data_IF_402450948657
#
_entry.id   IF_402450948657
#
_cell.length_a   1.000
_cell.length_b   1.000
_cell.length_c   1.000
_cell.angle_alpha   90.00
_cell.angle_beta   90.00
_cell.angle_gamma   90.00
#
_symmetry.space_group_name_H-M   'P 1'
#
loop_
_entity.id
_entity.type
_entity.pdbx_description
1 polymer ?
#
# COMPACT_ATOMS: atom_id res chain seq x y z
N UNK A 1 1.23 6.06 30.86
CA UNK A 1 0.63 4.88 30.48
C UNK A 1 1.63 3.61 30.98
N UNK A 2 1.05 3.01 31.01
CA UNK A 2 2.04 1.66 31.76
C UNK A 2 3.58 1.10 30.40
N UNK A 3 4.79 1.74 30.78
CA UNK A 3 5.75 1.06 30.30
C UNK A 3 5.92 -0.65 30.24
N UNK A 4 5.50 -1.50 28.92
CA UNK A 4 5.98 -2.61 29.24
C UNK A 4 7.35 -2.80 29.75
N UNK A 5 7.54 -4.49 29.60
CA UNK A 5 8.77 -4.42 30.47
C UNK A 5 9.81 -4.90 29.75
N UNK A 6 9.71 -5.65 28.82
CA UNK A 6 10.28 -5.97 27.93
C UNK A 6 9.89 -5.85 26.25
N UNK A 7 10.73 -5.19 25.60
CA UNK A 7 10.39 -4.83 24.28
C UNK A 7 11.38 -5.84 23.26
N UNK A 8 10.83 -6.07 22.34
CA UNK A 8 11.76 -6.67 21.31
C UNK A 8 11.24 -5.74 19.63
N UNK A 9 12.41 -5.06 19.53
CA UNK A 9 12.64 -4.36 18.14
C UNK A 9 13.08 -5.01 17.11
N UNK A 10 12.00 -5.10 15.74
CA UNK A 10 12.25 -5.49 14.32
C UNK A 10 13.44 -4.33 13.55
N UNK A 11 13.50 -4.45 12.37
CA UNK A 11 14.07 -3.84 11.54
C UNK A 11 12.98 -2.57 11.42
N UNK A 12 11.76 -2.72 11.31
CA UNK A 12 10.42 -1.85 10.92
C UNK A 12 10.75 -0.63 12.06
N UNK A 13 10.72 -1.33 13.65
CA UNK A 13 10.90 -0.34 14.45
C UNK A 13 11.45 1.21 14.71
N UNK A 14 13.26 0.78 13.80
CA UNK A 14 14.11 1.23 13.69
C UNK A 14 13.77 2.48 12.39
N UNK A 15 13.02 2.05 11.66
CA UNK A 15 13.43 2.52 10.09
C UNK A 15 11.75 3.53 10.15
N UNK A 16 11.09 3.15 11.29
CA UNK A 16 10.09 3.62 11.35
C UNK A 16 10.11 5.39 12.47
N UNK A 17 11.76 5.12 12.86
CA UNK A 17 11.60 6.08 14.08
C UNK A 17 10.75 6.09 15.22
N UNK A 18 10.26 4.65 15.46
CA UNK A 18 9.98 4.32 17.01
C UNK A 18 10.80 5.19 17.89
N UNK A 19 10.06 6.09 19.27
CA UNK A 19 10.43 6.21 20.16
C UNK A 19 10.28 4.96 21.49
N UNK A 20 11.21 3.98 20.95
CA UNK A 20 11.28 3.06 22.25
C UNK A 20 11.32 2.96 23.58
N UNK A 21 11.57 4.08 24.08
CA UNK A 21 12.08 4.64 24.89
C UNK A 21 10.38 4.88 26.17
N UNK A 22 9.72 5.17 24.89
CA UNK A 22 8.45 5.45 25.47
C UNK A 22 7.38 4.27 25.53
N UNK A 23 7.81 3.20 25.12
CA UNK A 23 6.87 2.00 24.93
C UNK A 23 7.56 0.87 26.00
N UNK A 24 8.98 0.84 26.33
CA UNK A 24 9.25 -0.04 26.96
C UNK A 24 10.93 0.40 27.68
N UNK A 25 11.02 -0.38 29.01
CA UNK A 25 11.98 -0.19 30.10
C UNK A 25 13.26 -0.68 29.52
N UNK A 26 12.73 -2.39 29.14
CA UNK A 26 14.33 -3.05 28.65
C UNK A 26 14.05 -3.30 26.95
N UNK A 27 14.75 -2.75 26.23
CA UNK A 27 14.94 -2.87 24.84
C UNK A 27 15.71 -4.00 24.32
N UNK A 28 15.56 -5.13 23.68
CA UNK A 28 15.64 -6.04 22.76
C UNK A 28 15.86 -6.32 21.19
N UNK A 29 17.14 -6.36 20.99
CA UNK A 29 17.08 -6.61 19.48
C UNK A 29 18.37 -7.41 19.08
N UNK A 30 18.38 -8.64 17.74
CA UNK A 30 19.61 -9.56 17.36
C UNK A 30 20.54 -8.29 16.33
N UNK A 31 21.44 -8.79 16.39
CA UNK A 31 22.82 -7.90 16.25
C UNK A 31 22.71 -8.08 14.02
N UNK A 32 22.17 -8.91 13.89
CA UNK A 32 21.84 -9.22 11.99
C UNK A 32 21.02 -8.09 12.01
N UNK A 33 19.41 -8.46 12.32
CA UNK A 33 18.87 -6.80 12.68
C UNK A 33 19.87 -5.23 12.22
N UNK A 34 20.25 -5.03 13.36
CA UNK A 34 20.70 -3.98 13.16
C UNK A 34 21.82 -3.53 12.20
N UNK A 35 22.93 -4.78 11.92
CA UNK A 35 24.17 -4.88 10.68
C UNK A 35 23.55 -4.83 9.12
N UNK A 36 22.01 -5.48 9.12
CA UNK A 36 21.13 -5.29 7.65
C UNK A 36 20.73 -3.78 7.29
N UNK A 37 20.49 -2.87 8.37
CA UNK A 37 20.23 -1.76 8.07
C UNK A 37 20.69 -1.04 7.07
N UNK A 38 20.96 -0.63 6.11
CA UNK A 38 21.39 0.27 5.19
C UNK A 38 20.86 1.86 4.85
N UNK A 39 19.83 1.97 5.44
CA UNK A 39 19.16 3.28 5.47
C UNK A 39 20.57 4.48 5.93
N UNK A 40 20.58 5.36 5.70
CA UNK A 40 21.45 6.27 6.39
C UNK A 40 21.44 7.48 7.58
N UNK A 41 20.09 7.61 7.25
CA UNK A 41 19.64 8.36 8.39
C UNK A 41 18.69 7.78 9.23
N UNK A 42 18.56 6.50 9.69
CA UNK A 42 18.40 5.55 10.26
C UNK A 42 19.84 5.09 10.89
N UNK A 43 21.27 4.52 10.54
CA UNK A 43 21.92 4.23 11.16
C UNK A 43 22.84 5.45 11.86
N UNK A 44 22.39 6.68 11.37
CA UNK A 44 22.98 8.17 12.20
C UNK A 44 22.16 8.12 13.55
N UNK A 45 21.08 7.86 13.47
CA UNK A 45 20.08 7.79 14.60
C UNK A 45 20.74 6.81 15.97
N UNK A 46 21.40 5.42 15.26
CA UNK A 46 21.27 3.91 15.78
C UNK A 46 22.45 4.49 16.64
N UNK A 47 23.32 5.41 16.03
CA UNK A 47 24.58 5.81 17.04
C UNK A 47 24.43 6.83 17.93
N UNK A 48 23.05 7.45 18.20
CA UNK A 48 22.68 8.48 19.31
C UNK A 48 21.42 8.18 20.06
N UNK A 49 21.31 6.63 20.09
CA UNK A 49 20.04 6.28 20.73
C UNK A 49 20.41 7.05 22.01
N UNK A 50 18.87 7.65 22.94
CA UNK A 50 18.37 7.89 24.42
C UNK A 50 18.19 6.83 25.21
N UNK A 51 18.34 5.35 24.91
CA UNK A 51 18.15 4.58 25.84
C UNK A 51 19.35 3.23 25.42
N UNK A 52 19.22 2.10 26.29
CA UNK A 52 20.51 0.71 26.36
C UNK A 52 19.33 -0.06 24.91
N UNK A 53 20.34 -0.21 24.15
CA UNK A 53 20.04 -1.30 23.07
C UNK A 53 20.98 -2.73 23.45
N UNK A 54 20.00 -3.60 23.86
CA UNK A 54 20.44 -4.87 24.47
C UNK A 54 20.25 -5.90 23.48
N UNK A 55 21.66 -6.31 23.05
CA UNK A 55 21.85 -7.63 22.02
C UNK A 55 21.54 -8.76 22.42
N UNK A 56 20.77 -9.84 22.18
CA UNK A 56 20.33 -10.94 22.81
C UNK A 56 19.98 -11.73 21.75
N UNK A 57 20.64 -12.82 21.35
CA UNK A 57 20.47 -14.27 20.80
C UNK A 57 19.71 -14.85 20.83
N UNK A 58 18.73 -15.47 20.30
CA UNK A 58 18.02 -16.82 20.78
C UNK A 58 18.80 -17.76 20.76
N UNK A 59 18.19 -18.77 21.85
CA UNK A 59 18.76 -19.89 22.39
C UNK A 59 18.43 -20.97 20.58
N UNK A 60 19.10 -21.94 20.61
CA UNK A 60 19.16 -23.09 19.50
C UNK A 60 17.67 -23.77 19.15
N UNK A 61 17.11 -24.04 20.73
CA UNK A 61 16.25 -25.06 20.39
C UNK A 61 15.02 -23.88 20.02
N UNK A 62 14.94 -22.88 19.95
CA UNK A 62 13.65 -21.95 19.49
C UNK A 62 14.15 -21.29 18.45
N UNK A 63 14.72 -21.90 17.95
CA UNK A 63 15.83 -21.01 16.10
C UNK A 63 14.79 -22.45 15.14
N UNK A 64 14.24 -23.27 15.25
CA UNK A 64 14.33 -23.66 14.18
C UNK A 64 13.83 -23.53 12.23
N UNK A 65 13.38 -22.02 12.92
CA UNK A 65 13.57 -21.38 11.28
C UNK A 65 14.21 -19.89 11.54
N UNK A 66 14.54 -19.46 10.00
CA UNK A 66 15.07 -18.55 9.85
C UNK A 66 14.51 -17.07 10.47
N UNK A 67 13.64 -17.10 12.00
CA UNK A 67 13.16 -16.08 12.11
C UNK A 67 13.74 -15.75 13.49
N UNK A 68 14.95 -14.76 13.99
CA UNK A 68 15.11 -14.90 15.10
C UNK A 68 14.67 -13.92 15.49
N UNK A 69 14.00 -12.87 15.28
CA UNK A 69 13.21 -12.01 16.03
C UNK A 69 12.54 -12.50 16.39
N UNK A 70 11.44 -13.59 16.30
CA UNK A 70 10.18 -14.11 16.56
C UNK A 70 10.59 -14.99 17.61
N UNK A 71 11.57 -16.12 17.17
CA UNK A 71 12.31 -16.69 18.27
C UNK A 71 12.47 -16.41 19.35
N UNK A 72 13.06 -15.12 19.55
CA UNK A 72 13.64 -14.03 20.64
C UNK A 72 12.44 -13.36 21.52
N UNK A 73 11.13 -13.18 20.99
CA UNK A 73 10.43 -13.04 21.43
C UNK A 73 9.51 -14.07 22.21
N UNK A 74 9.33 -15.06 21.57
CA UNK A 74 9.16 -16.60 21.84
C UNK A 74 9.79 -16.63 23.18
N UNK A 75 11.20 -16.70 23.26
CA UNK A 75 12.08 -16.78 24.53
C UNK A 75 11.79 -16.01 25.53
N UNK A 76 11.56 -14.88 25.28
CA UNK A 76 11.28 -14.13 26.83
C UNK A 76 9.91 -14.09 27.17
N UNK A 77 8.36 -14.85 25.92
CA UNK A 77 7.41 -14.42 26.71
C UNK A 77 7.46 -15.54 27.80
N UNK A 78 8.47 -17.00 27.63
CA UNK A 78 8.69 -18.03 28.06
C UNK A 78 9.20 -17.91 29.62
N UNK A 79 10.30 -17.22 29.10
CA UNK A 79 11.30 -16.49 31.00
C UNK A 79 10.67 -16.04 31.57
N UNK A 80 9.43 -14.66 30.87
CA UNK A 80 8.74 -13.85 32.16
C UNK A 80 7.47 -13.91 32.24
N UNK A 81 6.55 -14.92 31.49
CA UNK A 81 5.14 -15.11 31.66
C UNK A 81 4.60 -16.46 31.73
N UNK A 82 5.52 -16.99 31.14
CA UNK A 82 5.53 -18.82 30.54
C UNK A 82 4.48 -19.24 28.97
N UNK A 83 4.47 -19.91 28.89
CA UNK A 83 3.87 -20.45 27.60
C UNK A 83 1.97 -21.24 27.73
N UNK A 84 1.78 -21.68 28.68
CA UNK A 84 0.47 -22.01 29.15
C UNK A 84 -0.35 -20.99 27.80
N UNK A 85 -0.35 -20.00 28.04
CA UNK A 85 -1.24 -19.14 27.04
C UNK A 85 -1.30 -19.29 25.73
N UNK A 86 -0.12 -19.89 24.94
CA UNK A 86 0.55 -19.89 23.98
C UNK A 86 -0.50 -21.20 23.00
N UNK A 87 -0.61 -20.58 22.17
CA UNK A 87 -0.95 -21.80 20.90
C UNK A 87 0.00 -22.27 20.25
N UNK A 88 -0.12 -23.68 20.27
CA UNK A 88 0.81 -25.04 19.28
C UNK A 88 0.56 -24.62 17.95
N UNK A 89 -0.50 -24.88 17.16
CA UNK A 89 -1.21 -24.75 16.09
C UNK A 89 -2.13 -23.96 15.81
N UNK A 90 -2.07 -23.21 15.09
CA UNK A 90 -3.53 -22.06 14.08
C UNK A 90 -4.36 -22.70 14.46
N UNK A 91 -5.69 -21.67 14.20
CA UNK A 91 -6.78 -22.04 13.89
C UNK A 91 -6.90 -22.02 12.65
N UNK A 92 -8.19 -23.26 12.21
CA UNK A 92 -8.76 -22.91 10.97
C UNK A 92 -9.25 -21.94 10.11
N UNK A 93 -8.44 -21.34 9.12
CA UNK A 93 -8.84 -20.17 7.88
C UNK A 93 -10.29 -20.16 7.85
N UNK A 94 -11.11 -19.45 7.97
CA UNK A 94 -12.52 -19.34 7.50
C UNK A 94 -12.32 -18.00 6.61
N UNK A 95 -12.96 -18.64 5.12
CA UNK A 95 -13.02 -18.26 4.15
C UNK A 95 -14.46 -17.73 3.50
N UNK A 96 -14.57 -16.43 2.86
CA UNK A 96 -15.70 -15.83 2.68
C UNK A 96 -15.58 -15.29 1.11
N UNK A 97 -16.52 -15.10 0.56
CA UNK A 97 -16.70 -14.56 -1.02
C UNK A 97 -17.89 -13.59 -1.25
N UNK A 98 -16.35 -12.52 -2.00
CA UNK A 98 -17.75 -11.39 -2.33
C UNK A 98 -17.29 -11.44 -3.99
N UNK A 99 -18.69 -10.27 -4.59
CA UNK A 99 -17.96 -10.30 -5.91
C UNK A 99 -17.69 -8.83 -6.43
N UNK A 100 -16.85 -8.16 -5.25
CA UNK A 100 -16.16 -7.03 -5.45
C UNK A 100 -15.06 -7.71 -5.44
N UNK A 101 -14.29 -6.21 -6.69
CA UNK A 101 -13.13 -6.63 -7.12
C UNK A 101 -11.96 -6.38 -6.32
N UNK A 102 -10.80 -7.36 -6.25
CA UNK A 102 -9.97 -7.01 -5.90
C UNK A 102 -8.86 -5.61 -5.07
N UNK A 103 -8.69 -4.68 -6.58
CA UNK A 103 -8.12 -3.77 -7.28
C UNK A 103 -9.39 -2.50 -6.33
N UNK A 104 -10.43 -2.71 -6.04
CA UNK A 104 -11.52 -1.43 -5.55
C UNK A 104 -10.46 -0.93 -4.01
N UNK A 105 -10.32 0.48 -3.81
CA UNK A 105 -9.82 1.11 -3.23
C UNK A 105 -10.56 1.60 -1.69
N UNK A 106 -10.67 0.19 -1.33
CA UNK A 106 -11.31 -0.02 0.18
C UNK A 106 -10.06 0.53 0.96
N UNK A 107 -10.40 1.20 2.13
CA UNK A 107 -9.47 1.80 3.48
C UNK A 107 -8.11 2.71 2.55
N UNK A 108 -8.55 3.33 1.42
CA UNK A 108 -7.22 4.17 1.29
C UNK A 108 -7.79 5.58 1.35
N UNK A 109 -7.23 6.40 2.06
CA UNK A 109 -7.47 7.57 2.92
C UNK A 109 -7.63 8.77 1.77
N UNK A 110 -8.39 9.45 1.36
CA UNK A 110 -8.86 10.05 0.48
C UNK A 110 -9.34 9.48 -0.85
N UNK A 111 -9.77 8.50 -0.59
CA UNK A 111 -10.89 7.77 -1.75
C UNK A 111 -11.90 7.62 -1.29
N UNK A 112 -12.80 8.81 -1.06
CA UNK A 112 -14.79 8.41 -0.97
C UNK A 112 -15.37 7.85 -1.71
N UNK A 113 -15.68 6.53 -0.87
CA UNK A 113 -16.71 5.41 -1.89
C UNK A 113 -18.14 5.98 -0.75
N UNK A 114 -18.88 6.50 -1.72
CA UNK A 114 -20.27 6.75 -0.88
C UNK A 114 -20.74 5.52 -0.51
N UNK A 115 -21.02 5.45 1.00
CA UNK A 115 -21.79 4.48 1.24
C UNK A 115 -23.40 4.44 0.75
N UNK A 116 -24.58 3.73 0.18
CA UNK A 116 -25.93 4.13 0.19
C UNK A 116 -26.23 4.62 2.19
N UNK A 117 -27.09 5.28 2.33
CA UNK A 117 -27.37 5.97 3.68
C UNK A 117 -28.03 4.47 3.73
N UNK A 118 -27.29 4.05 4.98
CA UNK A 118 -27.65 2.94 6.33
C UNK A 118 -29.22 3.60 6.78
N UNK A 119 -30.21 2.69 6.38
CA UNK A 119 -32.06 3.28 6.43
C UNK A 119 -31.59 2.58 8.34
N UNK A 120 -31.99 3.59 8.85
CA UNK A 120 -31.97 3.25 10.78
C UNK A 120 -32.73 1.57 11.14
N UNK A 121 -32.13 0.63 11.55
CA UNK A 121 -32.57 -0.59 11.65
C UNK A 121 -34.07 -0.16 12.47
N UNK A 122 -35.29 -0.35 12.35
CA UNK A 122 -36.45 -0.94 13.14
C UNK A 122 -36.62 -2.24 12.77
N UNK A 123 -36.79 -2.81 13.22
CA UNK A 123 -37.20 -4.46 13.46
C UNK A 123 -38.54 -4.61 13.18
N UNK A 124 -38.95 -5.44 12.26
CA UNK A 124 -40.13 -5.52 12.01
C UNK A 124 -40.43 -6.37 10.88
N UNK A 125 -40.45 -8.39 10.83
CA UNK A 125 -40.85 -9.38 10.73
C UNK A 125 -41.35 -9.46 9.08
N UNK A 126 -40.82 -10.22 8.40
CA UNK A 126 -41.49 -10.76 6.61
C UNK A 126 -42.74 -9.89 5.86
N UNK A 127 -42.00 -10.44 4.83
CA UNK A 127 -43.19 -10.40 3.59
C UNK A 127 -42.30 -10.00 1.95
N UNK A 128 -41.75 -10.94 1.12
CA UNK A 128 -41.55 -10.73 -0.15
C UNK A 128 -43.64 -10.91 -1.01
N UNK A 129 -43.81 -10.52 -1.97
CA UNK A 129 -42.62 -10.35 -3.23
C UNK A 129 -42.61 -9.20 -4.00
N UNK A 130 -42.21 -9.71 -5.20
CA UNK A 130 -42.35 -8.63 -6.91
C UNK A 130 -41.65 -7.63 -7.13
N UNK A 131 -41.01 -8.21 -8.44
CA UNK A 131 -40.51 -7.37 -9.68
C UNK A 131 -41.02 -6.09 -9.69
N UNK A 132 -39.84 -5.53 -10.56
CA UNK A 132 -39.86 -4.26 -11.84
C UNK A 132 -38.49 -3.95 -12.11
N UNK A 133 -37.97 -3.44 -13.19
CA UNK A 133 -37.00 -3.88 -13.84
C UNK A 133 -36.17 -2.98 -13.86
N UNK A 134 -34.44 -3.84 -13.99
CA UNK A 134 -33.56 -3.32 -13.88
C UNK A 134 -32.98 -1.90 -15.04
N UNK A 135 -33.20 -1.28 -14.26
CA UNK A 135 -32.50 -0.17 -15.71
C UNK A 135 -31.44 -0.60 -16.02
N UNK A 136 -30.87 -1.22 -17.09
CA UNK A 136 -29.89 -1.71 -17.79
C UNK A 136 -28.90 -0.78 -18.05
N UNK A 137 -28.92 0.93 -18.06
CA UNK A 137 -28.03 1.72 -18.68
C UNK A 137 -27.15 1.79 -17.51
N UNK A 138 -27.25 2.44 -16.50
CA UNK A 138 -25.68 2.50 -15.92
C UNK A 138 -25.19 1.95 -15.42
N UNK A 139 -24.74 1.26 -16.70
CA UNK A 139 -23.35 0.46 -16.78
C UNK A 139 -22.54 0.51 -17.50
N UNK A 140 -22.37 2.25 -18.30
CA UNK A 140 -21.45 2.48 -19.00
C UNK A 140 -20.58 3.41 -18.81
N UNK A 141 -19.36 3.08 -18.00
CA UNK A 141 -18.03 3.99 -17.86
C UNK A 141 -17.70 3.98 -19.14
N UNK A 142 -18.27 5.32 -19.33
CA UNK A 142 -17.67 5.96 -20.90
C UNK A 142 -16.95 7.16 -20.10
N UNK A 143 -15.60 6.32 -19.86
CA UNK A 143 -14.58 7.94 -19.55
C UNK A 143 -13.72 8.30 -21.10
N UNK A 144 -13.64 9.19 -21.01
CA UNK A 144 -13.06 9.62 -22.58
C UNK A 144 -14.00 10.04 -23.71
N UNK A 145 -14.85 10.97 -23.79
CA UNK A 145 -14.63 12.18 -25.60
C UNK A 145 -15.06 13.54 -24.69
N UNK A 146 -13.77 13.93 -26.04
CA UNK A 146 -13.46 15.75 -25.85
C UNK A 146 -15.07 16.43 -26.51
N UNK A 147 -14.86 17.62 -26.89
CA UNK A 147 -13.46 18.71 -25.98
C UNK A 147 -14.26 19.70 -24.54
N UNK A 148 -12.83 19.68 -24.04
CA UNK A 148 -13.23 20.61 -22.89
C UNK A 148 -13.01 22.08 -23.18
N UNK A 149 -13.90 22.63 -22.81
CA UNK A 149 -14.61 24.60 -23.25
C UNK A 149 -13.31 24.83 -23.58
N UNK A 150 -12.92 25.68 -24.46
CA UNK A 150 -12.04 26.75 -24.31
C UNK A 150 -12.01 27.50 -23.60
N UNK A 151 -10.72 27.82 -22.51
CA UNK A 151 -10.73 29.07 -21.62
C UNK A 151 -9.82 29.68 -21.91
N UNK A 152 -9.68 29.81 -22.91
CA UNK A 152 -8.58 31.06 -23.55
C UNK A 152 -9.05 32.44 -23.23
N UNK A 153 -10.54 32.37 -22.93
CA UNK A 153 -10.80 34.51 -23.03
C UNK A 153 -10.54 34.14 -21.23
N UNK A 154 -11.47 33.23 -20.62
CA UNK A 154 -10.74 33.59 -18.99
C UNK A 154 -9.75 33.82 -18.78
N UNK A 155 -8.89 33.05 -19.74
CA UNK A 155 -7.15 33.28 -19.05
C UNK A 155 -6.68 34.86 -19.10
N UNK A 156 -7.50 35.54 -20.44
CA UNK A 156 -7.01 37.13 -21.31
C UNK A 156 -7.10 37.41 -20.19
N UNK A 157 -8.94 37.71 -19.59
CA UNK A 157 -8.98 38.89 -18.96
C UNK A 157 -8.54 38.50 -16.96
N UNK A 158 -8.07 37.65 -16.76
CA UNK A 158 -7.04 37.73 -15.89
C UNK A 158 -5.72 38.25 -16.01
N UNK A 159 -5.28 38.32 -17.11
CA UNK A 159 -4.04 39.10 -17.24
C UNK A 159 -4.31 40.66 -17.90
N UNK A 160 -5.36 41.08 -18.10
CA UNK A 160 -5.52 42.07 -17.98
C UNK A 160 -5.90 43.03 -17.01
N UNK A 161 -6.88 42.54 -16.18
CA UNK A 161 -6.94 43.23 -14.76
C UNK A 161 -6.00 44.16 -13.84
N UNK A 162 -5.35 45.49 -13.87
CA UNK A 162 -4.98 46.28 -12.39
C UNK A 162 -5.49 47.52 -12.85
N UNK A 163 -6.29 47.95 -11.64
CA UNK A 163 -5.78 48.89 -10.98
C UNK A 163 -7.38 49.84 -11.41
N UNK A 164 -8.06 50.03 -10.12
CA UNK A 164 -9.49 50.64 -9.85
C UNK A 164 -9.94 51.98 -11.25
N UNK A 165 -11.24 52.26 -10.99
CA UNK A 165 -12.40 53.24 -10.34
C UNK A 165 -13.46 52.62 -10.59
N UNK A 166 -14.05 53.16 -9.56
CA UNK A 166 -15.75 53.44 -9.71
C UNK A 166 -16.08 55.21 -9.80
N UNK A 167 -16.78 55.91 -10.17
CA UNK A 167 -18.34 55.15 -10.26
C UNK A 167 -19.49 55.47 -11.27
N UNK A 168 -20.65 54.85 -11.30
CA UNK A 168 -21.80 55.58 -10.96
C UNK A 168 -23.24 55.05 -12.05
N UNK A 169 -24.03 54.47 -11.35
CA UNK A 169 -26.10 54.83 -11.28
C UNK A 169 -26.33 54.35 -12.67
N UNK A 170 -27.86 53.91 -12.27
CA UNK A 170 -28.60 53.55 -13.06
C UNK A 170 -29.33 52.86 -14.15
N UNK A 171 -29.51 51.20 -14.18
CA UNK A 171 -30.69 51.04 -14.07
C UNK A 171 -31.48 49.44 -14.13
N UNK A 172 -32.50 49.14 -13.02
CA UNK A 172 -33.38 48.25 -13.31
C UNK A 172 -33.40 47.03 -13.98
N UNK A 173 -33.23 45.46 -13.35
CA UNK A 173 -34.80 44.63 -12.99
C UNK A 173 -34.64 43.91 -12.26
N UNK A 174 -35.75 43.53 -11.58
CA UNK A 174 -35.99 42.73 -10.72
C UNK A 174 -36.30 41.27 -11.01
N UNK A 175 -35.15 40.16 -10.71
CA UNK A 175 -35.64 38.54 -10.98
C UNK A 175 -35.30 38.15 -9.48
N UNK A 176 -36.62 37.78 -8.29
CA UNK A 176 -36.56 37.53 -7.14
C UNK A 176 -36.47 35.91 -7.77
N UNK A 177 -35.58 35.01 -7.75
CA UNK A 177 -35.57 33.48 -7.12
C UNK A 177 -35.15 33.22 -6.24
N UNK A 178 -36.05 32.87 -5.20
CA UNK A 178 -35.61 32.52 -4.13
C UNK A 178 -34.60 31.39 -3.93
N UNK A 179 -33.57 31.59 -3.52
CA UNK A 179 -32.69 30.80 -2.81
C UNK A 179 -33.31 29.45 -2.38
N UNK A 180 -34.36 28.59 -2.60
CA UNK A 180 -34.30 27.55 -1.21
C UNK A 180 -32.69 26.94 -0.30
N UNK A 181 -32.61 27.06 0.70
CA UNK A 181 -31.30 26.62 0.91
C UNK A 181 -32.05 24.94 1.41
N UNK A 182 -31.19 24.01 0.34
CA UNK A 182 -31.31 23.38 -0.09
C UNK A 182 -30.33 22.88 1.12
N UNK A 183 -30.68 22.45 2.46
CA UNK A 183 -29.63 21.81 3.68
C UNK A 183 -29.20 20.57 3.26
N UNK A 184 -28.84 20.34 2.02
CA UNK A 184 -27.97 18.77 1.88
C UNK A 184 -26.93 18.74 2.62
N UNK A 185 -27.36 17.80 3.66
CA UNK A 185 -26.14 16.94 4.40
C UNK A 185 -25.08 16.48 3.96
N UNK A 186 -24.04 17.88 3.89
CA UNK A 186 -22.79 17.36 3.25
C UNK A 186 -22.01 16.79 4.29
N UNK A 187 -22.35 15.11 4.10
CA UNK A 187 -21.31 14.21 4.48
C UNK A 187 -19.93 14.50 3.79
N UNK A 188 -19.43 15.88 4.78
CA UNK A 188 -17.80 15.64 4.58
C UNK A 188 -17.13 14.69 4.51
N UNK A 189 -17.37 13.74 4.61
CA UNK A 189 -16.16 12.31 5.33
C UNK A 189 -15.24 12.09 4.17
N UNK A 190 -14.99 12.62 3.41
CA UNK A 190 -13.83 12.15 2.39
C UNK A 190 -12.50 12.80 2.47
N UNK A 191 -12.62 14.05 2.60
CA UNK A 191 -11.76 14.89 2.01
C UNK A 191 -10.22 15.03 3.42
N UNK A 192 -9.15 15.50 3.10
CA UNK A 192 -7.45 15.23 3.46
C UNK A 192 -7.43 16.56 3.36
N UNK A 193 -8.06 17.18 4.71
CA UNK A 193 -7.60 18.76 5.11
C UNK A 193 -6.73 18.95 6.01
N UNK A 194 -5.78 20.08 6.04
CA UNK A 194 -4.67 20.50 6.94
C UNK A 194 -5.32 19.77 8.54
N UNK A 195 -6.34 20.00 8.65
CA UNK A 195 -7.29 20.01 10.60
C UNK A 195 -7.08 18.14 10.26
N UNK A 196 -7.20 17.48 9.14
CA UNK A 196 -7.22 15.58 9.67
C UNK A 196 -5.66 15.48 9.33
N UNK A 197 -4.99 15.94 8.73
CA UNK A 197 -3.92 15.15 7.93
C UNK A 197 -3.10 15.11 9.27
N UNK A 198 -2.96 15.88 10.72
CA UNK A 198 -2.30 15.36 11.76
C UNK A 198 -3.17 13.95 12.34
N UNK A 199 -4.55 14.28 12.38
CA UNK A 199 -5.03 12.89 12.90
C UNK A 199 -4.52 11.37 11.37
N UNK A 200 -4.76 12.02 10.72
CA UNK A 200 -4.61 10.45 9.42
C UNK A 200 -3.36 10.05 9.72
N UNK A 201 -2.48 11.32 10.32
CA UNK A 201 -0.81 11.03 10.59
C UNK A 201 -1.12 10.14 11.58
N UNK A 202 -1.48 10.59 12.92
CA UNK A 202 -1.81 9.99 14.02
C UNK A 202 -2.79 8.70 14.26
N UNK A 203 -3.75 8.17 13.65
CA UNK A 203 -4.41 7.66 13.37
C UNK A 203 -3.25 6.31 12.72
N UNK A 204 -2.23 7.11 11.76
CA UNK A 204 -1.12 6.09 12.23
C UNK A 204 -0.22 5.82 13.02
N UNK A 205 0.14 7.21 13.92
CA UNK A 205 1.51 7.62 15.36
C UNK A 205 0.33 6.51 16.21
N UNK A 206 -1.20 6.16 16.66
CA UNK A 206 -1.38 5.80 18.03
C UNK A 206 -0.39 4.51 18.30
N UNK A 207 0.37 3.81 18.79
CA UNK A 207 0.54 3.07 19.34
C UNK A 207 -0.84 2.82 20.93
N UNK A 208 -1.36 1.65 20.69
CA UNK A 208 -2.64 1.02 21.45
C UNK A 208 -1.59 -0.07 21.87
N UNK A 209 -1.31 0.11 22.80
CA UNK A 209 -0.54 -1.18 23.85
C UNK A 209 -1.59 -1.64 24.43
N UNK A 210 -1.90 -2.45 24.52
CA UNK A 210 -2.85 -3.65 25.58
C UNK A 210 -2.45 -3.32 27.01
N UNK A 211 -3.13 -3.13 27.93
CA UNK A 211 -3.50 -3.15 28.77
C UNK A 211 -2.69 -4.22 30.03
N UNK A 212 -1.84 -4.01 30.55
CA UNK A 212 -1.26 -5.24 31.19
C UNK A 212 -0.19 -6.34 30.06
N UNK A 213 0.68 -5.88 29.12
CA UNK A 213 1.66 -6.56 28.43
C UNK A 213 2.82 -6.38 28.80
N UNK A 214 3.47 -7.55 29.58
CA UNK A 214 4.67 -7.71 29.86
C UNK A 214 6.13 -7.76 29.04
N UNK A 215 5.68 -8.34 27.68
CA UNK A 215 6.68 -8.84 27.02
C UNK A 215 6.14 -8.81 25.50
N UNK A 216 6.56 -7.74 24.50
CA UNK A 216 6.42 -7.64 23.68
C UNK A 216 7.09 -7.37 22.16
N UNK A 217 6.70 -7.09 21.10
CA UNK A 217 7.59 -7.18 19.34
C UNK A 217 6.95 -5.97 18.92
N UNK A 218 8.09 -5.04 18.72
CA UNK A 218 7.25 -3.85 17.38
C UNK A 218 7.85 -4.56 16.38
N UNK A 219 7.27 -4.39 15.44
CA UNK A 219 7.44 -4.92 13.82
C UNK A 219 6.51 -4.00 12.90
N UNK A 220 6.81 -3.82 11.77
CA UNK A 220 6.04 -3.63 10.47
C UNK A 220 5.80 -4.21 10.25
N UNK A 221 5.96 -5.34 9.83
CA UNK A 221 5.67 -6.62 8.58
C UNK A 221 4.51 -7.00 9.25
N UNK A 222 3.42 -7.23 8.45
CA UNK A 222 2.48 -7.88 8.79
C UNK A 222 2.43 -9.94 8.59
N UNK A 223 3.47 -9.66 7.99
CA UNK A 223 3.61 -11.42 7.87
C UNK A 223 3.92 -11.74 9.37
N UNK A 224 4.95 -11.23 10.51
CA UNK A 224 5.51 -11.30 11.27
C UNK A 224 4.39 -11.06 12.86
N UNK A 225 3.35 -9.63 11.90
CA UNK A 225 2.48 -9.63 13.20
C UNK A 225 1.54 -10.74 13.27
N UNK A 226 1.07 -11.40 11.82
CA UNK A 226 -0.13 -12.37 11.98
C UNK A 226 0.41 -13.91 12.68
N UNK A 227 1.78 -14.04 12.47
CA UNK A 227 2.26 -15.58 12.96
C UNK A 227 2.34 -15.36 14.73
N UNK A 228 2.92 -13.41 15.33
CA UNK A 228 2.76 -13.21 16.73
C UNK A 228 1.48 -13.59 17.19
N UNK A 229 0.27 -13.28 16.75
CA UNK A 229 -1.16 -13.25 16.74
C UNK A 229 -1.71 -14.07 17.22
N UNK A 230 -1.36 -15.19 16.12
CA UNK A 230 -1.72 -16.36 15.77
C UNK A 230 -0.92 -17.48 16.56
N UNK A 231 0.55 -17.16 17.28
CA UNK A 231 1.01 -17.49 18.90
C UNK A 231 0.43 -17.06 20.04
N UNK A 232 -0.33 -16.20 20.16
CA UNK A 232 -1.12 -15.35 21.03
C UNK A 232 0.40 -14.41 21.49
N UNK A 233 1.22 -14.39 21.25
CA UNK A 233 2.05 -12.87 21.40
C UNK A 233 2.05 -11.76 20.83
N UNK A 234 2.12 -10.37 22.01
CA UNK A 234 1.71 -9.48 22.00
C UNK A 234 2.54 -8.79 21.05
N UNK A 235 1.56 -7.79 20.02
CA UNK A 235 2.71 -6.94 18.70
C UNK A 235 2.01 -6.11 19.61
N UNK A 236 3.24 -5.29 19.80
CA UNK A 236 3.06 -3.51 20.01
C UNK A 236 3.39 -2.91 18.87
N UNK A 237 1.90 -2.23 18.21
CA UNK A 237 2.12 -1.50 17.22
C UNK A 237 2.81 -0.13 17.03
N UNK A 238 3.88 0.43 16.33
CA UNK A 238 4.04 1.58 16.06
C UNK A 238 3.98 2.35 14.89
N UNK A 239 3.53 3.80 14.98
CA UNK A 239 2.51 4.23 14.24
C UNK A 239 1.06 3.12 12.95
N UNK A 240 0.21 2.82 14.17
CA UNK A 240 -1.26 2.17 14.33
C UNK A 240 -1.34 1.11 12.88
N UNK A 241 0.29 0.55 12.58
CA UNK A 241 -0.14 -0.70 12.03
C UNK A 241 0.24 -1.94 13.28
N UNK A 242 -0.81 -2.12 13.73
CA UNK A 242 -1.58 -2.87 14.69
C UNK A 242 -2.28 -3.46 13.65
N UNK A 243 -2.37 -5.01 13.35
CA UNK A 243 -3.58 -5.35 12.64
C UNK A 243 -4.58 -5.55 13.77
N UNK A 244 -5.75 -4.16 13.93
CA UNK A 244 -6.89 -4.56 14.42
C UNK A 244 -8.31 -5.11 13.80
N UNK A 245 -8.48 -4.36 12.53
CA UNK A 245 -9.74 -4.76 11.50
C UNK A 245 -9.10 -4.68 10.17
N UNK A 246 -7.98 -3.93 9.63
CA UNK A 246 -7.31 -4.01 8.48
C UNK A 246 -7.52 -4.59 7.71
N UNK A 247 -7.75 -4.49 6.82
CA UNK A 247 -7.46 -5.80 5.79
C UNK A 247 -6.20 -5.35 4.76
N UNK A 248 -5.17 -7.17 5.32
CA UNK A 248 -4.48 -7.23 4.00
C UNK A 248 -3.93 -7.87 3.37
N UNK A 249 -3.08 -7.66 2.69
CA UNK A 249 -3.90 -8.55 0.90
C UNK A 249 -2.05 -9.83 1.57
N UNK A 250 -2.57 -11.00 0.84
CA UNK A 250 -1.93 -12.17 0.20
C UNK A 250 -1.59 -12.37 -1.18
N UNK A 251 -0.63 -12.82 -2.08
CA UNK A 251 -0.99 -13.56 -2.83
C UNK A 251 -0.88 -14.58 -2.99
N UNK A 252 -2.39 -15.64 -3.41
CA UNK A 252 -2.51 -16.52 -3.83
C UNK A 252 -2.10 -17.17 -5.48
N UNK A 253 -1.76 -18.22 -5.22
CA UNK A 253 -1.46 -19.13 -6.65
C UNK A 253 -2.84 -19.48 -7.13
N UNK A 254 -3.71 -19.08 -8.18
CA UNK A 254 -4.89 -19.82 -8.42
C UNK A 254 -5.01 -21.49 -9.00
N UNK A 255 -3.48 -21.83 -9.58
CA UNK A 255 -3.11 -22.99 -9.87
C UNK A 255 -2.64 -24.13 -9.27
N UNK A 256 -1.57 -24.42 -7.93
CA UNK A 256 -1.15 -24.70 -6.80
C UNK A 256 -1.90 -24.29 -5.40
N UNK A 257 -2.47 -23.31 -5.25
CA UNK A 257 -3.25 -22.80 -4.39
C UNK A 257 -2.37 -22.60 -3.05
N UNK A 258 -1.00 -22.20 -3.44
CA UNK A 258 0.04 -21.71 -2.32
C UNK A 258 -0.58 -20.32 -2.02
N UNK A 259 0.14 -20.27 -0.92
CA UNK A 259 -0.10 -18.14 -0.86
C UNK A 259 1.36 -18.13 -0.21
N UNK A 260 1.29 -16.77 -0.64
CA UNK A 260 2.90 -15.73 0.09
C UNK A 260 2.26 -14.54 0.59
N UNK A 261 2.69 -13.96 1.77
CA UNK A 261 2.74 -12.31 2.21
C UNK A 261 3.94 -11.64 1.19
N UNK A 262 4.41 -12.38 0.61
CA UNK A 262 5.55 -11.09 -0.37
C UNK A 262 4.52 -10.33 -1.22
N UNK A 263 4.04 -9.30 -1.50
CA UNK A 263 3.41 -8.47 -2.08
C UNK A 263 4.24 -8.24 -3.62
N UNK A 264 5.53 -8.60 -3.58
CA UNK A 264 6.37 -8.10 -5.07
C UNK A 264 6.79 -9.46 -5.99
N UNK A 265 6.08 -10.30 -5.57
CA UNK A 265 6.42 -11.57 -5.92
C UNK A 265 4.97 -11.62 -7.31
N UNK A 266 5.51 -12.12 -8.43
CA UNK A 266 4.95 -12.05 -9.51
C UNK A 266 4.67 -13.43 -10.26
N UNK A 267 5.70 -14.38 -9.79
CA UNK A 267 5.26 -16.03 -9.79
C UNK A 267 5.49 -16.91 -8.89
N UNK A 268 4.70 -17.81 -8.54
CA UNK A 268 4.50 -18.77 -7.86
C UNK A 268 5.78 -19.64 -6.98
N UNK A 269 6.45 -19.11 -6.12
CA UNK A 269 7.57 -20.29 -5.64
C UNK A 269 7.42 -21.38 -5.81
N UNK A 270 5.84 -21.82 -5.79
CA UNK A 270 6.02 -23.12 -5.60
C UNK A 270 6.04 -23.72 -7.27
N UNK A 271 5.19 -23.34 -7.93
CA UNK A 271 4.97 -24.02 -9.27
C UNK A 271 5.99 -23.07 -10.52
N UNK A 272 6.58 -22.07 -10.42
CA UNK A 272 6.92 -21.00 -10.97
C UNK A 272 6.17 -20.09 -12.15
N UNK A 273 4.55 -20.87 -12.01
CA UNK A 273 3.91 -20.09 -12.83
C UNK A 273 3.40 -18.68 -12.42
N UNK A 274 3.50 -17.54 -13.29
CA UNK A 274 2.81 -16.70 -13.05
C UNK A 274 1.13 -16.56 -12.84
N UNK A 275 0.58 -16.88 -11.78
CA UNK A 275 -0.45 -17.13 -11.71
C UNK A 275 -0.96 -16.88 -9.89
N UNK A 276 -0.33 -16.02 -9.40
CA UNK A 276 -0.65 -15.27 -8.29
C UNK A 276 -1.47 -14.61 -8.74
N UNK A 277 -2.82 -13.93 -7.38
CA UNK A 277 -3.27 -13.02 -7.63
C UNK A 277 -3.79 -12.91 -6.11
N UNK A 278 -4.25 -11.42 -5.96
CA UNK A 278 -4.63 -10.43 -4.49
C UNK A 278 -5.88 -11.37 -3.66
N UNK A 279 -5.34 -11.80 -2.63
CA UNK A 279 -6.44 -11.63 -1.85
C UNK A 279 -6.45 -10.97 -0.48
N UNK A 280 -7.56 -10.69 0.13
CA UNK A 280 -7.55 -9.96 1.46
C UNK A 280 -7.94 -10.64 2.19
N UNK A 281 -7.37 -10.35 3.37
CA UNK A 281 -7.03 -11.10 4.54
C UNK A 281 -7.00 -10.13 5.93
N UNK A 282 -7.85 -10.69 6.45
CA UNK A 282 -8.07 -10.14 8.13
C UNK A 282 -7.86 -11.48 9.28
N UNK A 283 -7.00 -10.48 10.30
CA UNK A 283 -6.43 -11.47 11.30
C UNK A 283 -7.26 -10.93 12.44
N UNK A 284 -7.88 -11.84 13.01
CA UNK A 284 -8.51 -11.26 14.60
C UNK A 284 -7.60 -11.25 15.51
N UNK A 285 -7.86 -10.42 16.61
CA UNK A 285 -7.26 -10.93 18.08
C UNK A 285 -7.30 -11.79 18.37
N UNK A 286 -8.02 -12.70 18.40
CA UNK A 286 -7.97 -14.07 18.64
C UNK A 286 -7.12 -14.55 17.84
N UNK A 287 -6.39 -14.53 16.90
CA UNK A 287 -5.29 -15.39 15.77
C UNK A 287 -6.12 -15.79 14.72
N UNK A 288 -7.68 -15.82 14.69
CA UNK A 288 -8.32 -16.35 13.84
C UNK A 288 -7.96 -15.60 12.42
N UNK A 289 -7.85 -16.57 11.01
CA UNK A 289 -7.48 -16.14 9.63
C UNK A 289 -9.01 -15.91 8.80
N UNK A 290 -9.07 -14.91 8.52
CA UNK A 290 -10.28 -14.89 7.81
C UNK A 290 -10.16 -14.25 6.20
N UNK A 291 -10.06 -15.17 4.84
CA UNK A 291 -10.31 -14.63 4.03
C UNK A 291 -10.97 -14.58 2.88
N UNK A 292 -10.77 -13.73 2.37
CA UNK A 292 -11.81 -12.62 1.72
C UNK A 292 -11.79 -12.61 0.01
N UNK A 293 -12.19 -13.85 -0.65
CA UNK A 293 -12.25 -14.33 -2.17
C UNK A 293 -12.80 -13.32 -2.98
N UNK A 294 -12.45 -13.06 -3.96
CA UNK A 294 -13.35 -12.00 -5.34
C UNK A 294 -14.21 -13.50 -6.11
N UNK A 295 -15.42 -13.18 -6.22
CA UNK A 295 -15.88 -14.14 -7.14
C UNK A 295 -16.20 -13.34 -8.58
N UNK A 296 -15.35 -11.88 -8.60
CA UNK A 296 -15.47 -11.68 -10.09
C UNK A 296 -14.80 -12.49 -11.17
N UNK A 297 -15.77 -12.32 -12.47
CA UNK A 297 -15.41 -12.97 -13.73
C UNK A 297 -13.63 -12.17 -14.19
N UNK A 298 -13.51 -11.13 -13.90
CA UNK A 298 -12.60 -10.66 -14.20
C UNK A 298 -11.58 -10.77 -13.87
N UNK A 299 -10.98 -11.30 -12.80
CA UNK A 299 -10.11 -11.76 -11.81
C UNK A 299 -9.32 -12.69 -12.67
N UNK A 300 -10.00 -13.95 -12.97
CA UNK A 300 -10.14 -15.53 -13.07
C UNK A 300 -9.98 -14.97 -14.51
N UNK A 301 -9.64 -14.04 -15.83
CA UNK A 301 -9.72 -14.22 -17.15
C UNK A 301 -8.94 -14.46 -18.15
N UNK A 302 -9.21 -15.59 -18.70
CA UNK A 302 -7.53 -16.17 -19.73
C UNK A 302 -7.46 -15.21 -21.34
N UNK A 303 -8.16 -13.91 -21.25
CA UNK A 303 -8.11 -13.40 -22.43
C UNK A 303 -6.59 -12.49 -22.12
N UNK A 304 -6.00 -12.46 -22.83
CA UNK A 304 -4.52 -12.06 -23.53
C UNK A 304 -3.52 -12.81 -22.69
N UNK A 305 -3.45 -13.90 -22.22
CA UNK A 305 -2.44 -15.12 -21.62
C UNK A 305 -2.03 -15.73 -23.08
N UNK A 306 -2.64 -15.99 -23.95
CA UNK A 306 -2.28 -16.47 -25.17
C UNK A 306 -1.71 -15.99 -26.01
N UNK A 307 -0.79 -16.27 -26.58
CA UNK A 307 -0.02 -14.96 -27.97
C UNK A 307 1.34 -15.64 -28.49
N UNK A 308 1.73 -15.21 -29.69
CA UNK A 308 2.86 -15.74 -30.13
C UNK A 308 3.92 -15.13 -29.77
N UNK A 309 5.10 -15.80 -29.27
CA UNK A 309 6.24 -15.65 -28.45
C UNK A 309 7.72 -15.16 -29.91
N UNK A 310 8.05 -14.41 -29.55
CA UNK A 310 9.31 -14.29 -30.24
C UNK A 310 10.55 -15.43 -30.18
N UNK A 311 10.97 -16.13 -31.45
CA UNK A 311 12.57 -16.61 -31.18
C UNK A 311 13.21 -16.15 -30.00
N UNK A 312 13.75 -17.09 -29.27
CA UNK A 312 14.60 -17.02 -27.97
C UNK A 312 16.04 -16.12 -28.45
N UNK A 313 16.66 -15.32 -28.20
CA UNK A 313 17.60 -14.23 -28.93
C UNK A 313 18.97 -14.30 -27.66
N UNK A 314 20.31 -14.06 -27.84
CA UNK A 314 21.19 -14.15 -26.88
C UNK A 314 21.77 -13.15 -27.41
N UNK A 315 22.80 -12.67 -26.61
CA UNK A 315 23.74 -11.35 -26.63
C UNK A 315 23.68 -10.62 -25.72
N UNK A 316 24.48 -9.63 -25.88
CA UNK A 316 24.44 -8.09 -24.97
C UNK A 316 23.16 -7.15 -24.97
N UNK A 317 22.42 -7.39 -25.97
CA UNK A 317 21.27 -6.43 -26.04
C UNK A 317 20.24 -6.78 -26.32
N UNK A 318 20.09 -8.59 -26.08
CA UNK A 318 19.17 -9.17 -26.44
C UNK A 318 17.58 -8.90 -25.64
N UNK A 319 16.54 -8.44 -25.64
CA UNK A 319 15.49 -8.63 -24.06
C UNK A 319 14.54 -9.40 -24.47
N UNK A 320 14.43 -10.38 -23.86
CA UNK A 320 13.36 -11.68 -24.33
C UNK A 320 12.70 -11.76 -23.20
N UNK A 321 10.82 -11.91 -23.36
CA UNK A 321 10.05 -11.93 -22.79
C UNK A 321 10.42 -12.57 -21.15
N UNK A 322 9.42 -12.08 -20.17
CA UNK A 322 10.14 -12.22 -18.60
C UNK A 322 8.78 -13.26 -18.19
N UNK A 323 9.51 -14.97 -18.62
CA UNK A 323 8.45 -15.60 -18.44
C UNK A 323 8.83 -16.80 -17.21
N UNK A 324 9.83 -16.93 -16.47
CA UNK A 324 10.49 -17.76 -15.06
C UNK A 324 11.10 -16.38 -14.16
N UNK A 325 11.40 -16.49 -13.06
CA UNK A 325 11.19 -15.70 -11.69
C UNK A 325 13.25 -15.50 -12.07
N UNK A 326 14.03 -16.50 -12.16
CA UNK A 326 15.32 -16.88 -12.27
C UNK A 326 15.91 -16.78 -13.63
N UNK A 327 14.85 -15.78 -14.76
CA UNK A 327 15.56 -15.49 -15.66
C UNK A 327 16.30 -14.68 -15.97
N UNK A 328 17.79 -14.95 -16.65
CA UNK A 328 18.95 -14.43 -16.88
C UNK A 328 18.34 -13.08 -17.60
N UNK A 329 18.89 -11.72 -17.39
CA UNK A 329 18.41 -10.53 -18.48
C UNK A 329 20.03 -10.00 -18.65
N UNK A 330 20.68 -9.74 -19.99
CA UNK A 330 22.00 -8.94 -19.46
C UNK A 330 21.95 -7.54 -19.20
N UNK A 331 23.09 -7.03 -18.80
CA UNK A 331 22.89 -5.98 -17.72
C UNK A 331 22.86 -4.52 -18.71
N UNK A 332 21.79 -4.01 -18.76
CA UNK A 332 21.01 -3.21 -19.43
C UNK A 332 20.58 -1.56 -18.57
N UNK A 333 22.40 -1.29 -17.37
CA UNK A 333 21.59 -0.13 -16.64
C UNK A 333 21.38 1.25 -17.39
N UNK A 334 20.64 2.12 -16.66
CA UNK A 334 20.84 3.48 -16.69
C UNK A 334 22.27 4.58 -16.12
N UNK A 335 22.25 4.65 -17.13
CA UNK A 335 23.50 5.67 -16.66
C UNK A 335 23.35 6.71 -14.68
N UNK A 336 23.82 7.45 -14.40
CA UNK A 336 23.93 8.04 -13.10
C UNK A 336 22.83 9.44 -13.41
N UNK A 337 23.16 9.68 -14.38
CA UNK A 337 22.97 11.22 -14.75
C UNK A 337 21.20 10.80 -15.11
N UNK A 338 20.86 9.80 -16.01
CA UNK A 338 19.26 8.92 -16.00
C UNK A 338 18.45 8.44 -14.85
N UNK A 339 18.96 8.59 -13.96
CA UNK A 339 18.72 8.09 -12.33
C UNK A 339 18.20 9.22 -11.16
N UNK A 340 18.79 9.93 -11.88
CA UNK A 340 18.36 11.21 -10.95
C UNK A 340 17.20 11.70 -11.46
N UNK A 341 15.98 12.49 -10.13
CA UNK A 341 15.03 12.81 -10.13
C UNK A 341 15.81 14.04 -9.23
N UNK A 342 14.34 15.44 -10.17
CA UNK A 342 14.56 16.49 -9.17
C UNK A 342 13.49 16.29 -7.44
N UNK A 343 14.83 16.54 -6.97
CA UNK A 343 13.67 16.68 -5.30
C UNK A 343 13.80 18.03 -5.04
N UNK A 344 12.73 19.07 -4.93
CA UNK A 344 12.29 20.48 -4.65
C UNK A 344 12.87 20.92 -3.14
N UNK A 345 12.23 19.77 -2.09
CA UNK A 345 12.58 19.93 -1.19
C UNK A 345 14.21 19.30 -0.40
N UNK A 346 15.26 19.20 -1.48
CA UNK A 346 16.27 18.62 -1.13
C UNK A 346 17.35 20.18 -0.93
N UNK A 347 17.89 20.61 -0.09
CA UNK A 347 18.72 21.81 0.22
C UNK A 347 19.46 22.51 -0.62
N UNK A 348 20.16 21.71 -1.75
CA UNK A 348 20.58 21.60 -2.50
C UNK A 348 19.89 22.66 -3.94
N UNK A 349 18.50 22.55 -3.64
CA UNK A 349 17.48 23.08 -4.75
C UNK A 349 17.88 24.20 -5.30
N UNK A 350 17.65 25.15 -3.94
CA UNK A 350 18.00 26.81 -4.31
C UNK A 350 18.94 27.09 -5.29
N UNK A 351 20.48 26.49 -4.73
CA UNK A 351 21.47 26.66 -5.74
C UNK A 351 21.41 26.14 -6.93
N UNK A 352 20.42 25.64 -7.80
CA UNK A 352 20.27 25.12 -8.94
C UNK A 352 20.12 25.87 -10.02
N UNK A 353 20.86 25.76 -11.00
CA UNK A 353 20.87 27.09 -11.97
C UNK A 353 19.49 26.46 -12.66
N UNK A 354 18.47 25.72 -13.00
CA UNK A 354 17.68 24.73 -13.25
C UNK A 354 16.89 24.25 -12.07
N UNK A 355 15.58 24.46 -11.98
CA UNK A 355 14.45 23.82 -11.64
C UNK A 355 13.85 22.19 -11.95
N UNK A 356 14.63 21.62 -12.46
CA UNK A 356 14.83 20.51 -13.44
C UNK A 356 16.47 19.92 -13.45
N UNK A 357 16.22 18.46 -12.95
CA UNK A 357 17.14 17.66 -13.34
C UNK A 357 17.26 16.92 -15.04
N UNK A 358 18.62 17.37 -15.45
CA UNK A 358 19.12 17.19 -16.59
C UNK A 358 18.80 16.39 -17.20
N UNK A 359 18.41 15.76 -18.49
CA UNK A 359 17.64 14.51 -19.05
C UNK A 359 18.89 14.10 -19.75
N UNK A 360 19.64 12.47 -19.65
CA UNK A 360 20.44 11.86 -20.27
C UNK A 360 20.16 11.47 -22.12
N UNK A 361 20.86 12.56 -22.10
CA UNK A 361 20.59 12.19 -24.00
C UNK A 361 21.87 12.03 -24.40
N UNK A 362 23.07 11.56 -24.10
CA UNK A 362 25.19 11.41 -24.47
C UNK A 362 25.01 9.98 -24.75
N UNK A 363 25.05 9.43 -23.34
CA UNK A 363 24.88 7.80 -23.07
C UNK A 363 24.65 6.60 -23.98
N UNK A 364 25.42 5.75 -23.82
CA UNK A 364 25.02 4.54 -24.72
C UNK A 364 23.66 3.95 -24.55
N UNK A 365 23.55 4.46 -23.08
CA UNK A 365 22.45 3.62 -23.09
C UNK A 365 21.23 4.72 -23.27
N UNK A 366 21.09 5.84 -23.60
CA UNK A 366 20.41 6.66 -24.00
C UNK A 366 19.70 6.37 -25.49
N UNK A 367 20.80 6.05 -26.02
CA UNK A 367 20.56 5.50 -27.51
C UNK A 367 20.15 4.29 -27.50
N UNK A 368 20.74 3.03 -26.75
CA UNK A 368 19.85 1.84 -26.87
C UNK A 368 18.35 1.79 -26.26
N UNK A 369 17.91 3.40 -25.86
CA UNK A 369 16.82 3.73 -25.38
C UNK A 369 15.82 2.64 -24.12
N UNK A 370 16.76 2.34 -22.93
CA UNK A 370 16.64 1.95 -21.94
C UNK A 370 15.69 2.66 -21.04
N UNK A 371 15.00 1.72 -20.47
CA UNK A 371 14.21 2.50 -19.76
C UNK A 371 13.46 2.13 -18.09
N UNK A 372 13.91 2.91 -16.98
CA UNK A 372 13.50 2.33 -15.85
C UNK A 372 12.26 1.36 -15.63
N UNK A 373 12.83 0.05 -14.66
CA UNK A 373 11.27 -0.71 -14.91
C UNK A 373 10.48 -0.57 -14.11
N UNK A 374 10.29 0.76 -13.66
CA UNK A 374 9.00 1.66 -12.89
C UNK A 374 8.18 1.95 -13.77
N UNK A 375 8.88 2.42 -15.10
CA UNK A 375 8.25 2.97 -16.15
C UNK A 375 7.26 1.82 -16.87
N UNK A 376 6.36 1.99 -17.69
CA UNK A 376 5.61 1.41 -18.75
C UNK A 376 4.52 -0.17 -18.14
N UNK A 377 4.18 0.27 -16.57
CA UNK A 377 3.68 -0.85 -15.72
C UNK A 377 1.99 -1.00 -16.68
N UNK A 378 1.33 0.08 -17.22
CA UNK A 378 -0.18 0.09 -17.33
C UNK A 378 -0.03 -0.28 -18.91
N UNK A 379 0.93 -0.29 -19.32
CA UNK A 379 1.56 -0.45 -20.98
C UNK A 379 1.46 -2.53 -21.14
N UNK A 380 2.10 -2.52 -20.04
CA UNK A 380 2.48 -4.03 -19.86
C UNK A 380 1.20 -4.83 -19.24
N UNK A 381 0.31 -3.56 -19.04
CA UNK A 381 -1.07 -5.24 -18.40
C UNK A 381 -1.94 -5.12 -19.58
N UNK A 382 -1.56 -4.06 -20.78
CA UNK A 382 -2.72 -4.37 -22.30
C UNK A 382 -2.78 -5.81 -22.54
N UNK A 383 -3.14 -6.77 -23.33
CA UNK A 383 -3.29 -7.17 -24.17
C UNK A 383 -2.17 -7.34 -25.10
N UNK A 384 -1.60 -8.37 -25.86
CA UNK A 384 -0.94 -8.12 -26.60
C UNK A 384 -1.69 -8.45 -27.99
N UNK A 385 -2.84 -8.90 -28.20
CA UNK A 385 -3.56 -9.53 -29.20
C UNK A 385 -4.57 -8.13 -29.69
N UNK A 386 -4.38 -7.24 -28.97
CA UNK A 386 -5.24 -6.16 -29.11
C UNK A 386 -4.75 -4.78 -30.03
N UNK A 387 -5.55 -4.39 -30.67
CA UNK A 387 -5.07 -3.43 -32.27
C UNK A 387 -4.29 -2.02 -31.11
N UNK A 388 -3.87 -1.50 -32.24
CA UNK A 388 -2.96 -0.36 -31.55
C UNK A 388 -2.49 0.74 -32.37
N UNK A 389 -2.47 2.17 -32.11
CA UNK A 389 -2.55 2.89 -33.31
C UNK A 389 -1.49 3.01 -34.10
N UNK A 390 -1.78 3.17 -35.63
CA UNK A 390 -0.86 3.03 -37.01
C UNK A 390 0.57 3.14 -36.89
N UNK A 391 0.96 4.53 -35.83
CA UNK A 391 2.65 4.84 -35.86
C UNK A 391 3.29 4.65 -34.58
N UNK A 392 2.52 3.92 -33.21
CA UNK A 392 2.70 3.50 -32.10
C UNK A 392 3.65 1.88 -32.25
N UNK A 393 4.58 1.89 -31.96
CA UNK A 393 5.63 0.87 -31.86
C UNK A 393 5.56 0.67 -30.45
N UNK A 394 5.26 -0.17 -29.88
CA UNK A 394 4.64 -0.61 -28.70
C UNK A 394 5.33 -2.08 -28.82
N UNK A 395 6.83 -1.63 -27.47
CA UNK A 395 7.30 -3.09 -26.74
C UNK A 395 6.69 -3.86 -26.05
#
# INVERSE_FOLDING_TARGET
MALVEHVVADAGAFLRDAALQDIGKNIYTIRDVVSEIRDKATRRRLAVLPYELRFKEPFPEYVRLDIQVLALTYQLEAEFVGVSHLKQEPEKVKVSSSIQHPETPLHISGFHLPSKPKLPRETVEHGHPADEPEDLEFSSFMFWRNPLPNIDYDLQELMTGRGENVPSEEDKEENRFEERKDEGSDDDGGWITPSNIKQIQRELEQCTIPKDVRVGCVTTDFAMQNVLLQMGLHVLAVNGMLIREARSYILRCHGCFKTTSDMSRVFCSHCGNKTLKKVSVTVSDDGSLHMHFSRNPKVLNPRGLRYSLPSPKGGKYAINPHLTEDQRFPQLRLSRKARQKTDVFAPDYVAGVSPFAENDISSRSATLQIRDNTLGAGRRRLNPNASRKKFVKKR
#
